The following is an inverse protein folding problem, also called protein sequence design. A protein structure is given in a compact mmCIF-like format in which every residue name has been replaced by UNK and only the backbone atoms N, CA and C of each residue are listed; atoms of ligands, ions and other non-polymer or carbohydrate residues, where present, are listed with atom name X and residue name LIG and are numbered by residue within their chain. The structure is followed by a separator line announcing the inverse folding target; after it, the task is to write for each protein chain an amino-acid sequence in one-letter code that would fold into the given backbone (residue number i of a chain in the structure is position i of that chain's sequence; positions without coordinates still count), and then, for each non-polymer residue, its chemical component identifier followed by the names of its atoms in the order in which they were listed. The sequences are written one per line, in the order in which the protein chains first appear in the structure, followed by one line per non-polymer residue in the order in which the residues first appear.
data_IF_008437665189
#
_entry.id   IF_008437665189
#
_cell.length_a   1.000
_cell.length_b   1.000
_cell.length_c   1.000
_cell.angle_alpha   90.00
_cell.angle_beta   90.00
_cell.angle_gamma   90.00
#
_symmetry.space_group_name_H-M   'P 1'
#
loop_
_entity.id
_entity.type
_entity.pdbx_description
1 polymer ?
#
# COMPACT_ATOMS: atom_id res chain seq x y z
N UNK A 1 -20.48 -77.47 7.53
CA UNK A 1 -20.60 -76.38 8.19
C UNK A 1 -19.85 -75.35 8.04
N UNK A 2 -19.87 -74.13 6.51
CA UNK A 2 -18.73 -73.14 6.34
C UNK A 2 -19.11 -71.64 6.79
N UNK A 3 -18.51 -71.07 7.40
CA UNK A 3 -18.91 -69.82 7.54
C UNK A 3 -18.06 -69.19 6.42
N UNK A 4 -18.67 -68.34 6.04
CA UNK A 4 -18.12 -67.85 4.62
C UNK A 4 -17.87 -66.29 5.50
N UNK A 5 -16.95 -65.79 6.02
CA UNK A 5 -17.03 -64.19 6.04
C UNK A 5 -16.49 -63.84 4.69
N UNK A 6 -17.73 -62.33 4.62
CA UNK A 6 -17.35 -61.32 3.52
C UNK A 6 -16.73 -60.17 4.10
N UNK A 7 -15.46 -59.99 3.57
CA UNK A 7 -14.54 -58.84 3.59
C UNK A 7 -15.69 -57.71 2.95
N UNK A 8 -16.20 -56.51 4.37
CA UNK A 8 -16.91 -55.33 3.35
C UNK A 8 -15.89 -54.31 3.19
N UNK A 9 -15.50 -53.41 1.98
CA UNK A 9 -14.48 -52.55 1.84
C UNK A 9 -15.32 -51.43 2.22
N UNK A 10 -15.19 -50.74 3.34
CA UNK A 10 -15.77 -49.45 3.17
C UNK A 10 -14.77 -48.34 2.59
N UNK A 11 -15.48 -48.03 1.64
CA UNK A 11 -14.96 -46.74 0.58
C UNK A 11 -15.49 -45.48 1.23
N UNK A 12 -14.47 -44.78 1.77
CA UNK A 12 -14.28 -43.63 1.68
C UNK A 12 -14.09 -42.84 0.73
N UNK A 13 -15.23 -41.93 0.36
CA UNK A 13 -15.43 -40.81 -0.19
C UNK A 13 -15.11 -39.85 -0.13
N UNK A 14 -14.07 -39.28 0.24
CA UNK A 14 -13.71 -37.75 0.40
C UNK A 14 -14.59 -36.42 -0.73
N UNK A 15 -15.69 -36.55 0.03
CA UNK A 15 -16.38 -35.68 0.12
C UNK A 15 -15.29 -34.03 -0.36
N UNK A 16 -15.23 -33.47 -1.85
CA UNK A 16 -14.65 -32.41 -1.87
C UNK A 16 -15.30 -31.15 -1.40
N UNK A 17 -15.19 -31.09 -0.78
CA UNK A 17 -16.51 -29.38 -0.24
C UNK A 17 -15.88 -28.17 -0.94
N UNK A 18 -16.46 -28.01 -2.21
CA UNK A 18 -16.25 -27.18 -3.01
C UNK A 18 -16.83 -25.79 -2.07
N UNK A 19 -15.58 -25.24 -1.34
CA UNK A 19 -15.56 -23.77 -1.08
C UNK A 19 -15.96 -22.43 -2.33
N UNK A 20 -16.97 -22.62 -2.39
CA UNK A 20 -17.48 -21.29 -2.68
C UNK A 20 -18.51 -20.66 -1.88
N UNK A 21 -18.40 -20.53 -0.34
CA UNK A 21 -19.02 -19.81 -0.06
C UNK A 21 -18.62 -18.03 0.09
N UNK A 22 -19.63 -17.48 -1.31
CA UNK A 22 -19.37 -16.44 -1.50
C UNK A 22 -20.24 -15.85 -0.15
N UNK A 23 -19.58 -14.76 0.61
CA UNK A 23 -20.15 -13.56 2.07
C UNK A 23 -21.49 -12.53 0.73
N UNK A 24 -22.20 -12.74 1.21
CA UNK A 24 -23.48 -12.36 0.63
C UNK A 24 -23.51 -10.96 0.17
N UNK A 25 -22.48 -9.91 0.39
CA UNK A 25 -21.77 -9.12 0.37
C UNK A 25 -21.07 -8.74 -0.89
N UNK A 26 -20.96 -9.10 -1.35
CA UNK A 26 -19.73 -8.30 -2.92
C UNK A 26 -20.71 -8.22 -4.02
N UNK A 27 -20.14 -7.17 -3.86
CA UNK A 27 -20.48 -6.33 -5.50
C UNK A 27 -19.78 -7.36 -6.67
N UNK A 28 -19.72 -7.23 -7.94
CA UNK A 28 -19.32 -8.09 -8.73
C UNK A 28 -18.01 -7.73 -9.01
N UNK A 29 -17.13 -8.62 -9.50
CA UNK A 29 -15.80 -8.38 -9.73
C UNK A 29 -15.35 -7.15 -10.57
N UNK A 30 -14.33 -6.32 -9.86
CA UNK A 30 -14.58 -5.09 -10.95
C UNK A 30 -12.75 -5.32 -11.65
N UNK A 31 -13.21 -5.02 -12.85
CA UNK A 31 -11.95 -5.55 -13.73
C UNK A 31 -10.62 -4.77 -13.10
N UNK A 32 -9.53 -5.31 -13.21
CA UNK A 32 -8.15 -4.64 -12.77
C UNK A 32 -7.81 -4.00 -14.43
N UNK A 33 -7.09 -2.43 -14.65
CA UNK A 33 -6.38 -2.27 -16.04
C UNK A 33 -5.22 -2.95 -16.52
N UNK A 34 -5.82 -3.64 -17.83
CA UNK A 34 -4.67 -4.70 -18.05
C UNK A 34 -3.67 -3.83 -19.33
N UNK A 35 -2.62 -4.21 -19.53
CA UNK A 35 -1.54 -3.42 -20.75
C UNK A 35 -1.17 -4.37 -21.12
N UNK A 36 -0.02 -4.80 -22.40
CA UNK A 36 0.72 -5.54 -22.71
C UNK A 36 2.11 -5.36 -21.92
N UNK A 37 2.39 -3.97 -21.57
CA UNK A 37 3.63 -3.99 -20.61
C UNK A 37 3.30 -4.41 -19.19
N UNK A 38 1.80 -4.70 -18.97
CA UNK A 38 1.51 -4.59 -17.26
C UNK A 38 0.30 -5.97 -17.43
N UNK A 39 0.79 -7.18 -17.64
CA UNK A 39 -0.50 -8.00 -17.99
C UNK A 39 -1.24 -7.98 -16.07
N UNK A 40 -2.08 -8.59 -16.15
CA UNK A 40 -2.62 -8.82 -14.40
C UNK A 40 -2.05 -10.00 -14.47
N UNK A 41 -1.61 -10.17 -13.04
CA UNK A 41 -1.49 -11.50 -12.25
C UNK A 41 -2.55 -12.32 -12.44
N UNK A 42 -1.85 -13.65 -12.44
CA UNK A 42 -2.94 -14.84 -12.70
C UNK A 42 -3.73 -15.06 -11.36
N UNK A 43 -5.20 -15.54 -11.22
CA UNK A 43 -5.68 -15.97 -9.82
C UNK A 43 -5.88 -14.91 -8.98
N UNK A 44 -6.13 -14.03 -9.85
CA UNK A 44 -6.97 -12.21 -8.93
C UNK A 44 -8.51 -12.67 -8.70
N UNK A 45 -8.35 -12.35 -6.94
CA UNK A 45 -10.03 -11.87 -7.08
C UNK A 45 -9.89 -10.62 -6.59
N UNK A 46 -10.65 -9.87 -7.39
CA UNK A 46 -11.10 -8.42 -7.19
C UNK A 46 -12.35 -7.79 -6.66
N UNK A 47 -12.71 -6.75 -6.41
CA UNK A 47 -14.24 -6.26 -6.09
C UNK A 47 -14.20 -5.05 -5.02
N UNK A 48 -15.48 -4.68 -4.44
CA UNK A 48 -15.38 -3.46 -3.40
C UNK A 48 -15.95 -3.94 -2.09
N UNK A 49 -15.41 -3.22 -1.39
CA UNK A 49 -16.05 -3.38 0.08
C UNK A 49 -16.29 -1.71 0.79
N UNK A 50 -17.57 -1.92 1.62
CA UNK A 50 -17.56 -0.22 2.42
C UNK A 50 -17.23 0.00 3.43
N UNK A 51 -17.15 0.43 3.95
CA UNK A 51 -16.48 0.84 5.03
C UNK A 51 -17.84 1.74 5.90
N UNK A 52 -17.48 1.77 7.15
CA UNK A 52 -18.59 1.93 7.96
C UNK A 52 -18.90 3.65 7.89
N UNK A 53 -18.09 4.36 7.39
CA UNK A 53 -18.34 5.57 7.14
C UNK A 53 -18.90 5.64 5.76
N UNK A 54 -19.36 4.91 5.12
CA UNK A 54 -19.88 5.26 3.48
C UNK A 54 -19.32 4.79 2.46
N UNK A 55 -17.49 5.24 2.43
CA UNK A 55 -16.32 4.70 1.56
C UNK A 55 -16.51 3.50 0.72
N UNK A 56 -16.32 3.18 -0.41
CA UNK A 56 -16.30 2.05 -1.11
C UNK A 56 -14.89 1.87 -1.37
N UNK A 57 -13.87 0.96 -1.26
CA UNK A 57 -12.71 0.57 -1.30
C UNK A 57 -12.48 -0.21 -2.70
N UNK A 58 -11.26 -0.17 -3.40
CA UNK A 58 -11.59 -1.45 -4.52
C UNK A 58 -10.67 -1.87 -4.13
N UNK A 59 -10.68 -3.52 -3.70
CA UNK A 59 -9.61 -4.24 -3.47
C UNK A 59 -9.10 -5.36 -4.45
N UNK A 60 -8.01 -5.93 -4.80
CA UNK A 60 -7.29 -6.86 -5.30
C UNK A 60 -6.55 -7.90 -4.44
N UNK A 61 -6.82 -9.07 -4.27
CA UNK A 61 -5.90 -10.35 -3.27
C UNK A 61 -5.32 -11.60 -4.97
N UNK A 62 -4.68 -11.99 -4.80
CA UNK A 62 -3.97 -12.87 -5.02
C UNK A 62 -3.82 -14.17 -4.16
N UNK A 63 -3.79 -15.45 -4.63
CA UNK A 63 -3.78 -16.48 -3.97
C UNK A 63 -2.32 -17.01 -3.83
N UNK A 64 -1.46 -17.63 -2.85
CA UNK A 64 -0.04 -17.79 -3.19
C UNK A 64 -0.01 -19.27 -4.42
N UNK A 65 1.06 -18.96 -4.79
CA UNK A 65 1.61 -20.55 -5.58
C UNK A 65 1.79 -21.41 -4.52
N UNK A 66 2.37 -22.67 -5.22
CA UNK A 66 2.42 -23.61 -4.22
C UNK A 66 4.02 -23.28 -2.97
N UNK A 67 3.27 -23.81 -1.85
CA UNK A 67 3.82 -23.13 -0.30
C UNK A 67 2.79 -22.16 0.48
N UNK A 68 2.49 -22.50 1.40
CA UNK A 68 1.72 -21.30 2.14
C UNK A 68 2.61 -20.58 3.02
N UNK A 69 3.59 -19.52 2.72
CA UNK A 69 4.50 -18.35 3.83
C UNK A 69 3.42 -17.52 4.61
N UNK A 70 2.63 -17.73 4.19
CA UNK A 70 1.60 -16.33 4.72
C UNK A 70 0.95 -15.02 3.29
N UNK A 71 0.59 -13.91 3.67
CA UNK A 71 0.45 -12.80 3.01
C UNK A 71 0.83 -11.43 3.36
N UNK A 72 1.20 -11.26 2.21
CA UNK A 72 1.61 -10.01 2.44
C UNK A 72 0.82 -8.83 1.73
N UNK A 73 0.12 -7.66 2.58
CA UNK A 73 -0.84 -6.65 3.13
C UNK A 73 -0.15 -5.65 1.87
N UNK A 74 -0.42 -5.05 0.50
CA UNK A 74 0.53 -3.82 0.20
C UNK A 74 -0.09 -3.11 0.43
N UNK A 75 0.52 -1.65 0.51
CA UNK A 75 -0.01 -0.06 0.79
C UNK A 75 0.61 0.87 0.04
N UNK A 76 -0.47 1.07 -0.63
CA UNK A 76 0.27 1.64 -2.15
C UNK A 76 0.71 3.63 -1.47
N UNK A 77 1.24 4.50 -2.00
CA UNK A 77 1.32 5.81 -1.82
C UNK A 77 0.37 6.27 -2.35
N UNK A 78 0.29 7.95 -2.32
CA UNK A 78 -0.50 8.71 -2.49
C UNK A 78 -0.48 8.90 -4.36
N UNK A 79 -1.32 9.18 -4.93
CA UNK A 79 -1.42 8.80 -6.04
C UNK A 79 -0.88 7.16 -7.00
N UNK A 80 -1.23 6.56 -6.37
CA UNK A 80 -1.24 5.17 -7.17
C UNK A 80 -2.00 4.50 -7.01
N UNK A 81 -2.25 3.24 -7.91
CA UNK A 81 -3.55 2.30 -7.37
C UNK A 81 -3.02 0.71 -7.32
N UNK A 82 -3.75 -0.03 -7.57
CA UNK A 82 -3.13 -1.42 -7.59
C UNK A 82 -2.34 -2.00 -9.07
N UNK A 83 -2.68 -1.44 -10.12
CA UNK A 83 -2.24 -1.94 -11.08
C UNK A 83 -0.39 -1.44 -11.08
N UNK A 84 -0.33 -0.14 -10.32
CA UNK A 84 1.45 -0.06 -10.48
C UNK A 84 1.81 -1.20 -10.06
N UNK A 85 1.60 -2.14 -9.34
CA UNK A 85 2.03 -2.96 -8.45
C UNK A 85 2.40 -4.44 -9.02
N UNK A 86 1.62 -4.53 -10.26
CA UNK A 86 1.43 -6.39 -10.54
C UNK A 86 2.56 -6.80 -10.64
N UNK A 87 4.04 -5.66 -10.84
CA UNK A 87 5.75 -6.57 -10.81
C UNK A 87 6.09 -6.97 -9.50
N UNK A 88 5.34 -5.69 -8.44
CA UNK A 88 5.74 -6.37 -6.90
C UNK A 88 4.85 -7.46 -6.53
N UNK A 89 3.68 -7.91 -6.82
CA UNK A 89 2.91 -9.16 -6.93
C UNK A 89 3.12 -10.05 -7.03
N UNK A 90 4.04 -10.21 -8.82
CA UNK A 90 4.62 -11.13 -9.42
C UNK A 90 5.93 -11.45 -8.08
N UNK A 91 6.58 -10.38 -8.03
CA UNK A 91 7.97 -10.61 -7.14
C UNK A 91 7.59 -11.30 -5.53
N UNK A 92 6.44 -11.12 -4.91
CA UNK A 92 6.08 -12.14 -3.56
C UNK A 92 5.26 -13.28 -3.90
N UNK A 93 4.65 -13.71 -4.98
CA UNK A 93 4.19 -14.99 -5.30
C UNK A 93 5.51 -15.63 -5.34
N UNK A 94 6.27 -15.06 -6.54
CA UNK A 94 7.24 -16.19 -6.37
C UNK A 94 8.47 -16.41 -5.53
N UNK A 95 7.93 -15.48 -4.20
CA UNK A 95 8.60 -15.87 -2.77
C UNK A 95 7.65 -16.75 -2.00
N UNK A 96 6.26 -16.93 -2.35
CA UNK A 96 5.84 -18.09 -1.78
C UNK A 96 4.69 -17.34 -1.13
N UNK A 97 4.39 -15.82 -1.11
CA UNK A 97 3.05 -15.22 -0.37
C UNK A 97 1.97 -15.04 -1.06
N UNK A 98 0.57 -14.85 -0.71
CA UNK A 98 -0.29 -14.85 -1.31
C UNK A 98 -0.19 -13.06 -1.02
N UNK A 99 -0.84 -12.01 -1.47
CA UNK A 99 -0.53 -10.48 -1.85
C UNK A 99 -2.75 -9.97 -1.64
N UNK A 100 -2.56 -9.17 -0.85
CA UNK A 100 -3.82 -8.18 -0.76
C UNK A 100 -3.67 -7.08 -0.65
N UNK A 101 -3.99 -6.35 -1.83
CA UNK A 101 -4.29 -4.83 -1.86
C UNK A 101 -5.17 -4.09 -1.94
N UNK A 102 -5.71 -2.74 -1.57
CA UNK A 102 -6.47 -1.63 -1.45
C UNK A 102 -6.23 -0.65 -2.44
N UNK A 103 -7.05 0.21 -3.26
CA UNK A 103 -7.05 1.09 -3.22
C UNK A 103 -7.69 2.40 -2.20
N UNK A 104 -6.67 3.55 -1.58
CA UNK A 104 -7.04 4.51 -0.88
C UNK A 104 -8.18 5.08 -1.21
N UNK A 105 -9.25 5.37 -0.45
CA UNK A 105 -10.20 5.96 -0.16
C UNK A 105 -9.55 7.27 -1.55
N UNK A 106 -10.45 8.13 -1.90
CA UNK A 106 -9.75 9.37 -3.25
C UNK A 106 -8.98 8.80 -4.19
N UNK A 107 -8.29 7.86 -4.33
CA UNK A 107 -7.43 7.43 -5.47
C UNK A 107 -8.10 5.90 -6.17
N UNK A 108 -6.95 5.26 -7.33
CA UNK A 108 -7.55 4.25 -7.69
C UNK A 108 -9.04 4.54 -8.36
N UNK A 109 -9.46 3.23 -8.32
CA UNK A 109 -10.99 3.17 -8.48
C UNK A 109 -11.83 2.80 -7.37
N UNK A 110 -11.29 3.41 -5.70
CA UNK A 110 -12.11 3.60 -4.75
C UNK A 110 -12.83 5.23 -4.57
N UNK A 111 -14.04 5.23 -4.39
CA UNK A 111 -15.17 6.11 -3.82
C UNK A 111 -14.50 7.88 -4.00
N UNK A 112 -14.61 8.70 -4.78
CA UNK A 112 -14.04 9.67 -5.02
C UNK A 112 -15.30 10.49 -4.21
N UNK A 113 -14.98 11.31 -3.28
CA UNK A 113 -15.78 12.31 -2.70
C UNK A 113 -16.19 13.55 -3.43
N UNK A 114 -15.06 14.38 -4.35
CA UNK A 114 -15.07 15.62 -4.86
C UNK A 114 -16.23 15.63 -5.59
N UNK A 115 -16.55 16.40 -6.84
CA UNK A 115 -17.63 16.18 -8.14
C UNK A 115 -16.26 16.42 -8.81
N UNK A 116 -14.95 16.91 -8.66
CA UNK A 116 -13.64 16.90 -9.66
C UNK A 116 -12.98 15.49 -9.30
N UNK A 117 -12.93 14.59 -10.03
CA UNK A 117 -12.71 13.22 -9.49
C UNK A 117 -10.69 13.15 -9.18
N UNK A 118 -10.12 13.92 -10.07
CA UNK A 118 -9.01 14.38 -10.37
C UNK A 118 -8.35 15.12 -8.49
N UNK A 119 -8.61 15.21 -7.41
CA UNK A 119 -8.28 15.47 -6.62
C UNK A 119 -8.36 14.82 -5.30
N UNK A 120 -7.07 14.46 -5.25
CA UNK A 120 -6.68 13.35 -3.97
C UNK A 120 -7.02 13.91 -2.94
N UNK A 121 -8.02 13.62 -2.05
CA UNK A 121 -9.04 14.82 -1.03
C UNK A 121 -9.18 12.99 -0.27
N UNK A 122 -9.03 13.79 1.14
CA UNK A 122 -9.37 12.91 2.35
C UNK A 122 -9.88 14.02 3.59
N UNK A 123 -10.83 14.12 4.01
CA UNK A 123 -11.40 14.68 5.26
C UNK A 123 -10.35 14.79 6.87
N UNK A 124 -9.95 13.60 6.85
CA UNK A 124 -8.97 13.28 8.04
C UNK A 124 -8.39 12.57 7.58
N UNK A 125 -6.82 12.31 8.22
CA UNK A 125 -5.60 11.24 8.07
C UNK A 125 -6.10 9.92 8.87
N UNK A 126 -7.31 10.07 9.56
CA UNK A 126 -7.47 8.96 10.13
C UNK A 126 -8.44 8.09 9.12
N UNK A 127 -9.38 8.61 8.60
CA UNK A 127 -9.93 7.86 7.48
C UNK A 127 -9.59 6.84 6.76
N UNK A 128 -8.40 6.79 6.14
CA UNK A 128 -6.95 6.02 5.80
C UNK A 128 -6.96 4.73 7.40
N UNK A 129 -7.26 5.33 8.62
CA UNK A 129 -6.99 3.30 9.37
C UNK A 129 -8.62 3.44 9.39
N UNK A 130 -9.48 3.63 9.05
CA UNK A 130 -10.74 2.88 8.56
C UNK A 130 -10.93 2.03 7.12
N UNK A 131 -9.78 2.50 6.55
CA UNK A 131 -9.95 1.96 5.09
C UNK A 131 -9.41 0.28 5.64
N UNK A 132 -8.52 0.85 6.19
CA UNK A 132 -7.18 -0.43 6.61
C UNK A 132 -8.04 -1.66 7.62
N UNK A 133 -8.83 -1.01 8.63
CA UNK A 133 -9.67 -2.18 9.29
C UNK A 133 -10.71 -2.49 8.78
N UNK A 134 -11.28 -1.72 7.72
CA UNK A 134 -12.35 -2.50 7.35
C UNK A 134 -11.59 -3.39 5.60
N UNK A 135 -10.84 -3.05 5.26
CA UNK A 135 -10.04 -3.68 4.33
C UNK A 135 -9.06 -5.37 5.18
N UNK A 136 -8.87 -5.17 6.22
CA UNK A 136 -8.12 -6.50 7.56
C UNK A 136 -9.75 -7.13 7.43
N UNK A 137 -10.40 -6.55 7.94
CA UNK A 137 -11.72 -7.77 8.29
C UNK A 137 -12.48 -8.08 7.55
N UNK A 138 -12.77 -7.05 5.92
CA UNK A 138 -13.81 -8.24 5.07
C UNK A 138 -12.82 -8.94 4.22
N UNK A 139 -11.64 -8.71 4.03
CA UNK A 139 -10.65 -8.76 2.91
C UNK A 139 -9.64 -10.04 3.67
N UNK A 140 -8.93 -9.50 4.49
CA UNK A 140 -7.39 -10.23 4.64
C UNK A 140 -7.67 -11.19 5.60
N UNK A 141 -8.93 -11.18 7.01
CA UNK A 141 -8.90 -12.11 8.14
C UNK A 141 -9.57 -13.37 7.23
N UNK A 142 -10.56 -12.95 6.34
CA UNK A 142 -11.43 -14.07 5.96
C UNK A 142 -10.79 -14.57 4.73
N UNK A 143 -10.13 -14.11 4.26
CA UNK A 143 -9.85 -15.06 2.55
C UNK A 143 -8.27 -15.08 2.68
N UNK A 144 -7.44 -14.44 3.35
CA UNK A 144 -6.26 -14.46 2.99
C UNK A 144 -5.61 -15.45 4.48
N UNK A 145 -4.24 -16.25 3.94
CA UNK A 145 -3.74 -17.38 4.91
C UNK A 145 -2.76 -16.18 5.91
N UNK A 146 -2.88 -16.64 6.96
CA UNK A 146 -1.62 -16.09 8.18
C UNK A 146 -0.14 -16.46 7.53
N UNK A 147 0.88 -16.13 8.44
CA UNK A 147 0.39 -14.93 9.32
C UNK A 147 0.71 -13.41 8.10
N UNK A 148 0.35 -12.95 8.51
CA UNK A 148 0.03 -11.55 8.13
C UNK A 148 0.78 -10.03 7.76
N UNK A 149 1.80 -9.86 6.78
CA UNK A 149 2.96 -8.86 7.23
C UNK A 149 2.03 -7.33 6.26
N UNK A 150 2.68 -6.87 6.43
CA UNK A 150 2.04 -5.27 5.88
C UNK A 150 3.88 -4.79 4.93
N UNK A 151 3.43 -4.18 3.54
CA UNK A 151 4.68 -3.71 2.46
C UNK A 151 4.11 -2.59 2.18
N UNK A 152 4.57 -1.01 2.71
CA UNK A 152 3.72 -0.39 2.68
C UNK A 152 4.88 0.89 1.93
N UNK A 153 4.12 1.98 1.07
CA UNK A 153 5.08 3.12 0.37
C UNK A 153 4.48 4.46 0.87
N UNK A 154 5.35 5.05 0.89
CA UNK A 154 4.72 6.43 1.14
C UNK A 154 4.26 7.22 2.00
N UNK A 155 2.91 7.64 1.48
CA UNK A 155 1.85 7.71 2.27
C UNK A 155 0.99 6.22 2.76
N UNK A 156 1.09 5.19 2.38
CA UNK A 156 0.59 4.01 2.73
C UNK A 156 1.41 4.06 4.15
N UNK A 157 3.12 3.91 4.31
CA UNK A 157 3.91 4.03 5.17
C UNK A 157 3.42 4.84 6.48
N UNK A 158 3.13 5.87 5.95
CA UNK A 158 2.70 6.77 7.27
C UNK A 158 1.42 6.48 8.06
N UNK A 159 0.49 6.01 7.10
CA UNK A 159 -0.56 5.26 7.62
C UNK A 159 -0.89 3.84 8.46
N UNK A 160 0.43 2.66 8.22
CA UNK A 160 0.60 1.51 8.61
C UNK A 160 1.56 2.16 10.03
N UNK A 161 2.51 3.33 10.37
CA UNK A 161 2.82 4.20 11.87
C UNK A 161 1.60 4.09 12.13
N UNK A 162 0.82 4.66 11.87
CA UNK A 162 -0.74 5.17 12.99
C UNK A 162 -1.87 4.22 13.29
N UNK A 163 -1.56 3.31 12.39
CA UNK A 163 -1.82 2.29 13.15
C UNK A 163 -1.53 1.20 13.70
N UNK A 164 0.07 0.72 13.86
CA UNK A 164 0.42 0.25 14.38
C UNK A 164 0.36 1.54 16.09
N UNK A 165 0.94 2.56 15.81
CA UNK A 165 0.86 3.70 16.86
C UNK A 165 -0.25 3.52 17.68
N UNK A 166 -1.38 3.14 17.38
CA UNK A 166 -3.34 2.98 17.80
C UNK A 166 -3.06 1.77 18.37
N UNK A 167 -2.04 0.87 18.49
CA UNK A 167 -1.91 -0.72 19.15
C UNK A 167 -2.81 -1.92 18.03
N UNK A 168 -2.85 -1.36 17.21
CA UNK A 168 -3.44 -2.19 16.29
C UNK A 168 -2.35 -3.48 15.62
N UNK A 169 -2.78 -4.59 16.21
CA UNK A 169 -1.65 -5.99 15.80
C UNK A 169 -1.96 -6.73 14.45
N UNK A 170 -2.51 -6.39 13.38
CA UNK A 170 -2.98 -7.10 12.79
C UNK A 170 -1.97 -8.08 11.55
N UNK A 171 -0.39 -7.09 11.63
CA UNK A 171 0.60 -7.70 11.34
C UNK A 171 1.82 -7.88 11.90
N UNK A 172 2.35 -9.21 11.60
CA UNK A 172 3.51 -9.62 12.61
C UNK A 172 4.61 -8.60 12.43
N UNK A 173 5.04 -8.00 10.78
CA UNK A 173 5.92 -7.17 10.65
C UNK A 173 5.78 -6.50 9.72
N UNK A 174 5.97 -5.02 9.76
CA UNK A 174 6.17 -4.31 8.91
C UNK A 174 7.16 -3.78 8.03
N UNK A 175 7.30 -3.97 6.66
CA UNK A 175 8.19 -3.43 5.91
C UNK A 175 7.92 -2.22 4.90
N UNK A 176 8.46 -0.58 5.44
CA UNK A 176 7.94 0.48 4.94
C UNK A 176 8.94 0.96 3.61
N UNK A 177 8.75 1.06 3.11
CA UNK A 177 9.83 1.77 1.71
C UNK A 177 9.33 3.55 1.38
N UNK A 178 10.15 4.01 1.75
CA UNK A 178 10.33 5.45 1.64
C UNK A 178 8.56 6.34 2.13
N UNK A 179 8.95 5.62 3.97
CA UNK A 179 7.35 6.27 4.33
C UNK A 179 7.64 7.55 4.81
N UNK A 180 6.46 8.26 4.46
CA UNK A 180 5.35 9.82 4.48
C UNK A 180 5.91 9.80 6.30
N UNK A 181 7.22 10.24 6.83
CA UNK A 181 7.50 10.39 8.25
C UNK A 181 7.71 12.22 8.36
N UNK A 182 8.00 12.39 7.02
CA UNK A 182 8.33 14.29 7.02
C UNK A 182 8.75 14.33 5.20
N UNK A 183 8.57 15.90 5.36
CA UNK A 183 9.07 15.72 4.20
C UNK A 183 10.57 16.98 3.72
N UNK A 184 10.96 17.46 2.92
CA UNK A 184 12.44 18.14 2.68
C UNK A 184 11.73 19.33 3.09
N UNK A 185 12.31 19.80 4.39
CA UNK A 185 12.83 21.61 4.77
C UNK A 185 11.68 22.51 4.42
N UNK A 186 11.90 23.42 3.16
CA UNK A 186 10.73 24.25 2.84
C UNK A 186 9.61 23.72 2.77
N UNK A 187 8.99 22.53 2.68
CA UNK A 187 7.72 22.15 2.11
C UNK A 187 7.20 22.10 3.33
N UNK A 188 7.60 22.01 4.71
CA UNK A 188 6.99 21.81 5.60
C UNK A 188 7.21 23.03 6.50
N UNK A 189 7.29 24.23 5.80
CA UNK A 189 7.38 25.40 6.82
C UNK A 189 6.22 26.21 7.06
N UNK A 190 6.42 26.75 8.38
CA UNK A 190 5.03 27.11 9.34
C UNK A 190 4.40 27.79 8.14
N UNK A 191 4.60 29.23 7.40
CA UNK A 191 3.96 29.70 6.55
C UNK A 191 3.10 28.72 5.74
N UNK A 192 3.45 28.09 4.91
CA UNK A 192 2.81 27.17 4.29
C UNK A 192 2.05 25.98 5.24
N UNK A 193 1.89 26.01 6.11
CA UNK A 193 1.37 24.67 7.37
C UNK A 193 -0.16 26.30 7.33
N UNK A 194 0.40 26.92 8.11
CA UNK A 194 -0.46 28.18 8.43
C UNK A 194 -1.56 28.37 7.09
N UNK A 195 -1.59 28.79 6.20
CA UNK A 195 -1.96 28.94 5.02
C UNK A 195 -3.30 28.06 4.33
N UNK A 196 -2.61 26.59 4.36
CA UNK A 196 -3.19 25.44 4.13
C UNK A 196 -4.54 25.19 5.71
N UNK A 197 -4.69 25.59 7.10
CA UNK A 197 -4.83 25.84 7.89
C UNK A 197 -6.08 26.95 7.54
N UNK A 198 -5.77 27.42 7.19
CA UNK A 198 -6.47 28.71 7.37
C UNK A 198 -7.29 28.53 5.89
N UNK A 199 -6.87 28.03 4.87
CA UNK A 199 -7.70 27.56 3.93
C UNK A 199 -8.97 26.63 3.71
N UNK A 200 -8.17 25.82 5.26
CA UNK A 200 -9.38 24.73 5.41
C UNK A 200 -10.59 25.30 6.34
N UNK A 201 -10.16 25.91 7.39
CA UNK A 201 -10.77 26.49 7.96
C UNK A 201 -12.14 27.66 7.49
N UNK A 202 -11.80 28.21 6.61
CA UNK A 202 -12.44 29.31 5.60
C UNK A 202 -13.31 28.12 4.06
N UNK A 203 -13.77 27.16 4.93
CA UNK A 203 -14.02 25.93 3.84
C UNK A 203 -13.76 25.54 2.17
N UNK A 204 -12.71 26.32 2.19
CA UNK A 204 -11.81 25.42 1.10
C UNK A 204 -10.70 24.19 1.04
N UNK A 205 -10.93 23.71 1.72
CA UNK A 205 -10.46 22.19 1.82
C UNK A 205 -10.75 20.94 0.36
N UNK A 206 -11.45 21.31 -0.04
CA UNK A 206 -12.07 20.53 -1.42
C UNK A 206 -11.22 21.19 -2.63
N UNK A 207 -10.55 22.63 -2.50
CA UNK A 207 -9.71 23.10 -3.41
C UNK A 207 -8.13 22.60 -3.49
N UNK A 208 -7.73 22.70 -4.96
CA UNK A 208 -6.59 22.52 -4.83
C UNK A 208 -5.76 23.26 -4.10
N UNK A 209 -4.52 22.62 -3.93
CA UNK A 209 -3.73 23.34 -3.11
C UNK A 209 -2.88 24.65 -3.77
N UNK A 210 -2.01 25.55 -3.49
CA UNK A 210 -1.62 26.61 -4.28
C UNK A 210 -1.17 26.43 -4.51
N UNK A 211 -0.98 26.82 -6.53
CA UNK A 211 -0.04 26.28 -7.81
C UNK A 211 -0.49 24.44 -8.04
N UNK A 212 -1.38 23.97 -7.42
CA UNK A 212 -2.05 22.96 -7.72
C UNK A 212 -3.07 22.62 -8.81
N UNK A 213 -3.09 21.12 -10.05
CA UNK A 213 -3.42 21.35 -11.25
C UNK A 213 -4.06 19.66 -11.25
N UNK A 214 -5.15 19.87 -11.99
CA UNK A 214 -5.65 18.32 -12.15
C UNK A 214 -4.58 17.56 -13.33
N UNK A 215 -3.57 18.35 -13.63
CA UNK A 215 -2.55 16.94 -14.01
C UNK A 215 -2.72 15.40 -13.00
N UNK A 216 -2.70 14.41 -14.34
CA UNK A 216 -2.35 13.17 -13.10
C UNK A 216 -0.72 13.24 -13.35
N UNK A 217 -0.42 12.68 -11.73
CA UNK A 217 0.87 12.61 -11.23
C UNK A 217 1.41 11.48 -11.48
N UNK A 218 3.00 10.94 -12.33
CA UNK A 218 3.68 10.52 -12.58
C UNK A 218 3.29 10.21 -14.47
N UNK A 219 2.85 11.21 -15.14
CA UNK A 219 2.15 11.17 -16.26
C UNK A 219 3.69 12.44 -17.42
N UNK A 220 4.26 12.89 -16.21
CA UNK A 220 4.91 14.40 -16.82
C UNK A 220 6.40 13.41 -17.39
N UNK A 221 7.11 14.17 -18.36
CA UNK A 221 8.28 13.84 -18.63
C UNK A 221 9.17 13.31 -17.62
N UNK A 222 9.97 12.21 -18.14
CA UNK A 222 10.89 11.25 -17.60
C UNK A 222 12.14 11.84 -16.99
N UNK A 223 12.35 12.52 -18.08
CA UNK A 223 13.33 13.90 -17.42
C UNK A 223 12.97 14.74 -16.60
N UNK A 224 13.81 14.52 -15.09
CA UNK A 224 14.30 15.47 -14.05
C UNK A 224 12.42 14.86 -13.19
N UNK A 225 12.27 13.87 -13.51
CA UNK A 225 11.22 12.70 -12.74
C UNK A 225 11.89 12.56 -11.26
N UNK A 226 11.28 12.56 -10.10
CA UNK A 226 11.73 12.60 -8.79
C UNK A 226 11.65 10.92 -8.35
N UNK A 227 10.58 10.64 -8.73
CA UNK A 227 10.14 9.02 -8.31
C UNK A 227 10.80 7.98 -8.84
N UNK A 228 11.64 7.72 -9.55
CA UNK A 228 12.47 6.55 -10.18
C UNK A 228 13.47 6.94 -11.55
N UNK A 229 14.54 5.98 -11.24
CA UNK A 229 15.50 6.51 -12.28
C UNK A 229 15.49 4.87 -13.35
N UNK A 230 14.75 4.29 -13.15
CA UNK A 230 14.10 3.64 -13.96
C UNK A 230 13.05 4.19 -15.51
N UNK A 231 13.78 4.06 -16.90
CA UNK A 231 12.67 4.78 -17.98
C UNK A 231 11.97 3.97 -18.55
N UNK A 232 11.52 2.16 -17.99
CA UNK A 232 10.71 1.59 -18.25
C UNK A 232 9.78 1.63 -17.85
N UNK A 233 9.83 1.09 -16.21
CA UNK A 233 8.90 0.91 -14.87
C UNK A 233 8.13 2.94 -15.07
N UNK A 234 8.97 3.54 -15.36
CA UNK A 234 8.12 5.13 -15.42
C UNK A 234 7.23 5.16 -16.87
N UNK A 235 7.57 4.60 -17.45
CA UNK A 235 6.83 4.65 -18.83
C UNK A 235 5.47 3.31 -19.15
N UNK A 236 5.63 2.61 -18.42
CA UNK A 236 4.49 1.05 -17.92
C UNK A 236 3.32 2.36 -17.18
N UNK A 237 3.67 2.93 -15.73
CA UNK A 237 2.89 3.47 -14.99
C UNK A 237 2.47 4.47 -15.83
N UNK A 238 2.41 5.11 -16.46
CA UNK A 238 2.21 6.28 -17.66
C UNK A 238 1.50 5.53 -18.60
N UNK A 239 1.36 4.32 -19.11
CA UNK A 239 0.68 3.92 -20.07
C UNK A 239 -0.66 3.43 -19.31
N UNK A 240 -0.46 2.73 -18.11
CA UNK A 240 -1.43 2.73 -17.16
C UNK A 240 -2.72 3.87 -17.24
N UNK A 241 -2.13 5.23 -17.12
CA UNK A 241 -2.96 5.90 -16.58
C UNK A 241 -3.73 6.60 -17.90
N UNK A 242 -2.90 6.46 -19.05
CA UNK A 242 -3.47 6.81 -20.53
C UNK A 242 -4.74 5.85 -21.03
N UNK A 243 -3.84 4.33 -20.21
CA UNK A 243 -5.20 3.36 -20.89
C UNK A 243 -6.51 3.83 -20.04
N UNK A 244 -6.49 3.76 -18.62
CA UNK A 244 -7.49 4.53 -17.93
C UNK A 244 -6.95 5.88 -16.85
N UNK A 245 -7.51 7.12 -17.72
CA UNK A 245 -6.76 8.19 -16.54
C UNK A 245 -7.91 8.65 -15.25
N UNK A 246 -9.23 7.32 -15.53
CA UNK A 246 -9.84 7.64 -14.02
C UNK A 246 -9.21 6.93 -12.72
N UNK A 247 -8.19 6.17 -13.03
CA UNK A 247 -7.44 5.58 -11.59
C UNK A 247 -6.41 6.72 -10.89
N UNK A 248 -6.17 7.97 -12.02
CA UNK A 248 -4.83 8.51 -11.70
C UNK A 248 -5.77 10.36 -10.92
N UNK A 249 -4.40 10.69 -9.78
CA UNK A 249 -5.34 11.77 -9.56
C UNK A 249 -3.51 12.84 -9.78
N UNK A 250 -4.49 14.31 -9.55
CA UNK A 250 -3.21 14.99 -9.65
C UNK A 250 -3.03 15.57 -8.38
N UNK A 251 -2.91 16.92 -8.22
CA UNK A 251 -2.23 17.90 -7.12
C UNK A 251 -3.23 17.61 -6.13
N UNK A 252 -2.41 17.24 -4.50
CA UNK A 252 -3.43 17.29 -3.36
C UNK A 252 -4.69 18.01 -2.93
N UNK A 253 -5.68 18.00 -2.72
CA UNK A 253 -6.36 18.88 -2.20
C UNK A 253 -6.13 19.91 -0.88
N UNK A 254 -6.53 20.89 -0.53
CA UNK A 254 -6.08 21.11 0.95
C UNK A 254 -6.30 20.74 1.89
N UNK A 255 -7.45 19.96 1.84
CA UNK A 255 -7.56 19.41 3.34
C UNK A 255 -6.84 18.01 3.47
N UNK A 256 -6.21 17.05 2.16
CA UNK A 256 -5.71 16.44 1.91
C UNK A 256 -4.21 16.66 2.78
N UNK A 257 -3.61 17.88 2.17
CA UNK A 257 -2.06 18.38 2.66
C UNK A 257 -2.64 18.97 4.21
N UNK A 258 -2.90 20.05 4.47
CA UNK A 258 -3.18 20.06 5.87
C UNK A 258 -3.50 19.05 7.07
N UNK A 259 -4.62 17.68 6.81
CA UNK A 259 -4.34 16.52 7.59
C UNK A 259 -2.87 15.75 7.83
N UNK A 260 -2.36 15.59 6.52
CA UNK A 260 -1.61 15.31 5.97
C UNK A 260 -0.03 15.71 6.96
N UNK A 261 -0.03 17.07 7.22
CA UNK A 261 1.14 18.08 7.85
C UNK A 261 0.79 17.51 9.63
N UNK A 262 -0.37 17.59 10.03
CA UNK A 262 -0.94 17.45 10.89
C UNK A 262 -0.51 16.02 11.58
N UNK A 263 -0.61 14.37 10.56
CA UNK A 263 -0.34 13.26 10.80
C UNK A 263 1.42 13.92 10.69
N UNK A 264 2.55 14.04 9.91
CA UNK A 264 3.74 14.08 9.85
C UNK A 264 4.16 15.36 11.09
N UNK A 265 3.18 15.65 11.74
CA UNK A 265 4.11 16.39 13.12
C UNK A 265 3.68 15.82 14.36
N UNK A 266 2.63 14.62 14.06
CA UNK A 266 2.48 13.89 15.45
C UNK A 266 4.00 12.54 15.32
N UNK A 267 4.39 12.09 13.89
CA UNK A 267 5.37 11.72 14.46
C UNK A 267 6.80 12.13 14.76
N UNK A 268 6.97 13.71 14.85
CA UNK A 268 7.81 14.01 15.67
C UNK A 268 7.89 14.70 16.92
N UNK A 269 6.74 13.89 17.34
CA UNK A 269 6.90 13.73 19.13
C UNK A 269 7.43 12.92 19.73
N UNK A 270 8.31 12.83 20.74
CA UNK A 270 9.67 12.19 21.05
C UNK A 270 9.44 10.38 21.12
N UNK A 271 8.10 10.90 21.73
CA UNK A 271 7.67 9.71 22.48
C UNK A 271 7.16 8.39 21.31
N UNK A 272 6.62 8.91 20.01
CA UNK A 272 6.01 8.63 19.43
C UNK A 272 6.51 7.16 18.98
N UNK A 273 7.45 6.83 18.08
CA UNK A 273 8.48 5.40 17.48
C UNK A 273 8.52 5.01 18.67
N UNK A 274 8.71 5.07 20.11
CA UNK A 274 8.59 4.14 21.14
C UNK A 274 7.49 3.33 21.93
N UNK A 275 6.38 4.00 21.17
CA UNK A 275 5.53 3.45 21.68
C UNK A 275 4.28 2.40 20.80
N UNK A 276 5.23 2.64 19.64
CA UNK A 276 5.03 1.17 18.34
C UNK A 276 5.71 0.09 18.79
N UNK A 277 5.15 -0.92 18.72
CA UNK A 277 5.68 -2.47 19.66
C UNK A 277 5.95 -3.59 18.02
N UNK A 278 5.47 -3.32 17.30
CA UNK A 278 5.33 -4.00 16.00
C UNK A 278 6.74 -3.72 15.49
N UNK A 279 7.09 -5.08 14.82
CA UNK A 279 8.98 -5.19 14.38
C UNK A 279 8.58 -4.20 13.32
N UNK A 280 9.35 -3.54 12.68
CA UNK A 280 9.42 -2.34 11.35
C UNK A 280 10.76 -2.34 10.59
N UNK A 281 10.92 -2.76 9.57
CA UNK A 281 11.72 -2.95 8.26
C UNK A 281 11.97 -1.28 7.43
N UNK A 282 12.28 -0.17 7.74
CA UNK A 282 12.14 1.13 7.12
C UNK A 282 13.17 1.31 5.87
N UNK A 283 13.01 1.20 4.90
CA UNK A 283 14.24 1.10 3.63
C UNK A 283 13.41 2.95 3.10
N UNK A 284 14.81 3.57 3.00
CA UNK A 284 14.81 4.91 3.13
C UNK A 284 15.49 4.95 1.27
N UNK A 285 15.31 6.36 0.77
CA UNK A 285 16.17 6.59 -0.84
C UNK A 285 17.01 7.97 -0.46
N UNK A 286 18.32 7.19 -0.84
CA UNK A 286 19.28 8.55 -0.57
C UNK A 286 18.90 9.90 -1.41
N UNK A 287 18.57 9.71 -2.73
CA UNK A 287 18.52 10.48 -3.71
C UNK A 287 16.85 10.87 -3.87
N UNK A 288 16.01 10.72 -2.62
CA UNK A 288 14.31 11.33 -1.91
C UNK A 288 14.45 12.48 -2.23
N UNK A 289 13.54 13.30 -2.87
CA UNK A 289 13.55 14.49 -3.06
C UNK A 289 11.68 14.85 -2.44
N UNK A 290 11.02 14.02 -2.27
CA UNK A 290 9.62 14.00 -2.09
C UNK A 290 9.80 13.92 -0.12
N UNK A 291 10.28 12.57 0.08
CA UNK A 291 10.27 12.77 1.78
C UNK A 291 11.71 12.76 2.48
N UNK A 292 11.93 13.41 3.62
CA UNK A 292 12.96 13.47 4.16
C UNK A 292 13.66 11.95 4.77
N UNK A 293 14.58 11.91 3.87
CA UNK A 293 16.03 10.15 4.31
C UNK A 293 15.90 10.49 5.85
N UNK A 294 16.47 11.66 6.26
CA UNK A 294 16.79 11.66 7.68
C UNK A 294 16.31 11.67 9.19
N UNK A 295 14.79 11.98 8.00
CA UNK A 295 13.57 11.57 9.25
C UNK A 295 13.23 10.35 9.31
N UNK A 296 13.22 9.45 8.20
CA UNK A 296 12.94 8.15 8.35
C UNK A 296 14.04 7.40 9.76
N UNK A 297 15.05 7.74 9.25
CA UNK A 297 16.19 6.97 9.93
C UNK A 297 16.23 7.63 11.40
N UNK A 298 16.20 8.83 11.54
CA UNK A 298 16.07 9.28 13.32
C UNK A 298 15.01 8.42 13.94
N UNK A 299 13.76 8.44 13.00
CA UNK A 299 12.50 7.81 13.64
C UNK A 299 12.55 6.15 13.40
N UNK A 300 13.03 5.54 12.53
CA UNK A 300 13.69 4.13 12.71
C UNK A 300 14.48 3.99 13.96
N UNK A 301 15.61 4.76 14.49
CA UNK A 301 16.19 4.76 15.16
C UNK A 301 15.60 4.56 16.62
N UNK A 302 14.18 5.21 17.14
CA UNK A 302 13.49 5.54 18.03
C UNK A 302 12.51 4.62 18.40
N UNK A 303 12.25 3.32 17.22
CA UNK A 303 11.10 2.35 17.44
C UNK A 303 12.19 1.42 18.37
N UNK A 304 10.84 0.70 18.99
CA UNK A 304 11.78 -0.55 19.89
C UNK A 304 12.21 -1.54 19.31
N UNK A 305 11.68 -2.24 17.56
CA UNK A 305 11.92 -3.10 17.06
C UNK A 305 11.83 -2.68 15.98
N UNK A 306 12.86 -1.84 15.58
CA UNK A 306 12.99 -0.89 14.41
C UNK A 306 14.47 -1.57 13.48
N UNK A 307 14.42 -1.30 12.83
CA UNK A 307 15.71 -1.73 11.79
C UNK A 307 15.25 -0.63 10.47
N UNK A 308 16.57 0.04 9.69
CA UNK A 308 16.20 0.76 8.58
C UNK A 308 17.31 0.46 7.46
N UNK A 309 17.65 0.64 6.67
CA UNK A 309 18.22 0.50 5.28
C UNK A 309 18.40 1.87 4.80
N UNK A 310 19.05 2.49 4.29
CA UNK A 310 19.41 3.28 3.02
C UNK A 310 19.90 2.68 1.84
N UNK A 311 19.40 3.15 1.28
CA UNK A 311 19.61 2.66 -1.00
C UNK A 311 20.08 3.54 -1.30
N UNK A 312 21.73 3.50 -1.32
CA UNK A 312 22.14 4.49 -2.22
C UNK A 312 21.85 5.10 -3.55
N UNK A 313 21.98 6.11 -3.80
CA UNK A 313 21.23 6.28 -5.10
C UNK A 313 19.80 5.99 -5.65
N UNK A 314 19.18 5.41 -4.91
CA UNK A 314 17.62 5.26 -5.61
C UNK A 314 17.01 6.61 -5.05
N UNK A 315 15.85 6.77 -6.18
CA UNK A 315 14.68 7.74 -5.86
C UNK A 315 13.89 7.57 -4.76
N UNK A 316 12.62 8.10 -5.02
CA UNK A 316 11.33 7.74 -4.35
C UNK A 316 10.53 6.19 -4.17
N UNK A 317 10.51 5.63 -5.21
CA UNK A 317 10.03 5.02 -5.81
C UNK A 317 10.47 3.66 -5.95
N UNK A 318 11.09 3.16 -4.60
CA UNK A 318 12.47 1.93 -4.77
C UNK A 318 11.95 1.28 -5.70
N UNK A 319 10.64 0.44 -5.18
CA UNK A 319 9.80 -0.60 -5.49
C UNK A 319 9.89 -0.19 -7.33
N UNK A 320 9.88 0.65 -7.78
CA UNK A 320 9.41 1.08 -9.46
C UNK A 320 11.15 1.30 -9.61
N UNK A 321 12.30 1.37 -8.81
CA UNK A 321 13.47 1.43 -9.49
C UNK A 321 13.97 0.60 -9.92
N UNK A 322 15.29 0.96 -11.03
CA UNK A 322 16.07 -0.11 -11.80
C UNK A 322 16.40 -1.48 -10.60
N UNK A 323 17.16 -2.46 -11.28
CA UNK A 323 16.60 -3.62 -10.53
C UNK A 323 18.17 -3.71 -9.03
N UNK A 324 18.94 -3.21 -10.08
CA UNK A 324 20.30 -2.88 -9.18
C UNK A 324 19.77 -2.26 -7.40
N UNK A 325 18.39 -1.60 -7.40
CA UNK A 325 18.26 -0.91 -6.81
C UNK A 325 16.71 -1.97 -5.21
N UNK A 326 16.11 -2.62 -6.67
CA UNK A 326 15.22 -3.68 -6.14
C UNK A 326 15.94 -4.33 -5.65
N UNK A 327 16.89 -5.20 -5.95
CA UNK A 327 17.56 -6.18 -5.61
C UNK A 327 18.53 -5.88 -4.03
N UNK A 328 18.38 -4.65 -3.44
CA UNK A 328 18.84 -4.48 -2.57
C UNK A 328 17.54 -4.57 -1.54
N UNK A 329 16.60 -3.70 -1.68
CA UNK A 329 15.04 -3.80 -1.23
C UNK A 329 14.83 -5.54 -0.99
N UNK A 330 14.91 -6.23 -1.65
CA UNK A 330 14.03 -7.56 -2.18
C UNK A 330 15.51 -8.49 -0.73
N UNK A 331 16.24 -7.86 -0.98
CA UNK A 331 17.41 -8.96 0.07
C UNK A 331 16.98 -8.04 1.85
N UNK A 332 17.07 -7.02 1.70
CA UNK A 332 16.49 -6.73 2.83
C UNK A 332 14.86 -7.44 3.61
N UNK A 333 14.34 -7.06 2.70
CA UNK A 333 12.91 -7.91 2.62
C UNK A 333 13.18 -9.16 3.17
N UNK A 334 13.83 -9.85 2.34
CA UNK A 334 13.99 -11.72 2.75
C UNK A 334 14.60 -11.85 3.81
N UNK A 335 15.23 -11.09 4.06
CA UNK A 335 16.37 -11.29 5.68
C UNK A 335 15.03 -10.73 6.71
N UNK A 336 14.07 -10.11 6.68
CA UNK A 336 13.59 -9.73 7.85
C UNK A 336 11.75 -10.27 7.72
N UNK A 337 11.25 -10.52 6.47
CA UNK A 337 10.18 -10.95 6.44
C UNK A 337 10.44 -12.64 6.83
N UNK A 338 9.64 -13.62 7.66
CA UNK A 338 9.69 -15.14 8.24
C UNK A 338 9.72 -16.06 6.46
N UNK A 339 10.08 -16.68 6.22
CA UNK A 339 9.53 -17.70 5.41
C UNK A 339 9.88 -17.26 4.28
N UNK A 340 10.63 -16.26 3.76
CA UNK A 340 11.49 -15.60 2.82
C UNK A 340 12.67 -16.81 2.43
N UNK A 341 13.00 -17.19 0.73
CA UNK A 341 14.32 -17.83 1.28
C UNK A 341 15.79 -16.64 0.82
N UNK A 342 16.83 -16.93 2.28
CA UNK A 342 17.70 -16.34 2.48
C UNK A 342 18.62 -16.13 1.45
N UNK A 343 18.56 -17.26 0.75
CA UNK A 343 19.49 -17.28 -0.61
C UNK A 343 18.86 -18.05 -1.62
N UNK A 344 18.60 -17.21 -3.23
CA UNK A 344 18.44 -18.26 -4.17
C UNK A 344 19.51 -19.05 -4.87
#
# INVERSE_FOLDING_TARGET
MAFKRRRGRLFFDVLALDFQHLSPNRSPPMTLVSIPANPIPEDVVSGMIKTPDGAELRFARWAPPAGRKGTVCLFTGRAEQIEKYFETVRDLRDRGFAVAMIDWRGQGHSSRRLRDPRKGYVRDFSDFEIDVETFVQQVVLPDCPPPHFALAHSMGGAVMLRVAHAGKRWFDRMVLSAPMIDLPGHRTSFPARALLRLLRLAGQGGRFVPGGTGALTGTDSFINNPLTSDPVRYARNAAILEEDPTLGIGSPAVAWADTAFRAMRGFRASDYPSQIRQPILMLAASSDTIVSTSAIEEFAYHLRAGSHLVIAGAKHEILQEQDRYRAQFWAAFDAFVPGTPLFK
#
